data_IF_286521191613
#
_entry.id   IF_286521191613
#
_cell.length_a   1.000
_cell.length_b   1.000
_cell.length_c   1.000
_cell.angle_alpha   90.00
_cell.angle_beta   90.00
_cell.angle_gamma   90.00
#
_symmetry.space_group_name_H-M   'P 1'
#
loop_
_entity.id
_entity.type
_entity.pdbx_description
1 polymer ?
#
# COMPACT_ATOMS: atom_id res chain seq x y z
N UNK A 1 26.43 -18.37 -4.00
CA UNK A 1 25.41 -19.71 -4.61
C UNK A 1 24.57 -19.03 -3.21
N UNK A 2 23.78 -18.37 -3.37
CA UNK A 2 22.58 -17.79 -2.96
C UNK A 2 21.19 -18.77 -2.50
N UNK A 3 21.28 -19.98 -1.79
CA UNK A 3 20.13 -21.04 -2.08
C UNK A 3 19.05 -19.71 -1.15
N UNK A 4 18.12 -19.25 -1.78
CA UNK A 4 16.84 -19.02 -1.08
C UNK A 4 16.01 -19.82 -0.50
N UNK A 5 15.87 -20.06 0.88
CA UNK A 5 15.17 -21.38 2.06
C UNK A 5 14.08 -20.48 1.68
N UNK A 6 12.84 -20.91 0.55
CA UNK A 6 11.59 -20.33 0.33
C UNK A 6 10.86 -20.94 1.44
N UNK A 7 10.20 -20.15 2.39
CA UNK A 7 9.58 -20.39 3.79
C UNK A 7 8.02 -20.83 3.18
N UNK A 8 8.09 -22.25 3.32
CA UNK A 8 6.81 -23.04 2.77
C UNK A 8 5.69 -22.45 3.90
N UNK A 9 6.10 -22.33 5.32
CA UNK A 9 5.33 -21.83 6.19
C UNK A 9 4.70 -20.37 5.97
N UNK A 10 4.86 -19.49 5.25
CA UNK A 10 4.72 -18.04 5.10
C UNK A 10 3.74 -18.42 3.68
N UNK A 11 3.72 -18.81 2.48
CA UNK A 11 2.57 -19.36 1.57
C UNK A 11 1.72 -20.02 2.56
N UNK A 12 2.18 -20.67 3.28
CA UNK A 12 0.55 -21.78 3.68
C UNK A 12 -0.17 -20.49 4.55
N UNK A 13 0.65 -19.72 5.72
CA UNK A 13 -0.16 -18.27 6.09
C UNK A 13 -1.00 -17.59 4.95
N UNK A 14 -0.48 -17.55 3.54
CA UNK A 14 -0.89 -16.48 3.03
C UNK A 14 -2.37 -17.03 2.03
N UNK A 15 -1.92 -18.66 2.05
CA UNK A 15 -3.12 -19.46 1.48
C UNK A 15 -4.43 -19.82 2.52
N UNK A 16 -3.76 -19.83 4.02
CA UNK A 16 -5.17 -19.92 4.63
C UNK A 16 -5.62 -18.51 5.06
N UNK A 17 -5.00 -17.50 4.75
CA UNK A 17 -5.60 -15.75 4.78
C UNK A 17 -6.43 -15.77 3.97
N UNK A 18 -6.34 -16.22 2.59
CA UNK A 18 -7.30 -16.25 1.06
C UNK A 18 -8.27 -17.10 0.95
N UNK A 19 -8.20 -18.05 1.78
CA UNK A 19 -8.96 -19.25 1.78
C UNK A 19 -9.98 -18.82 2.79
N UNK A 20 -9.57 -18.20 4.08
CA UNK A 20 -10.97 -18.16 5.00
C UNK A 20 -11.85 -16.89 4.71
N UNK A 21 -11.58 -16.30 3.60
CA UNK A 21 -13.23 -15.72 3.10
C UNK A 21 -14.02 -16.35 3.08
N UNK A 22 -15.19 -16.52 4.52
CA UNK A 22 -16.19 -16.89 3.82
C UNK A 22 -17.34 -16.59 2.69
N UNK A 23 -17.82 -17.73 1.58
CA UNK A 23 -18.61 -17.23 0.86
C UNK A 23 -19.78 -16.78 1.32
N UNK A 24 -20.12 -15.43 1.71
CA UNK A 24 -21.03 -14.88 1.70
C UNK A 24 -22.21 -15.38 0.64
N UNK A 25 -22.87 -15.88 0.19
CA UNK A 25 -23.94 -16.10 -0.56
C UNK A 25 -24.59 -14.53 -1.12
N UNK A 26 -23.71 -13.93 -1.70
CA UNK A 26 -24.26 -12.35 -2.14
C UNK A 26 -24.60 -12.76 -3.90
N UNK A 27 -25.47 -12.26 -4.13
CA UNK A 27 -26.31 -11.84 -5.71
C UNK A 27 -24.62 -11.24 -6.40
N UNK A 28 -23.98 -12.24 -7.29
CA UNK A 28 -22.22 -12.24 -7.65
C UNK A 28 -22.28 -10.67 -8.89
N UNK A 29 -23.70 -10.29 -8.81
CA UNK A 29 -23.45 -8.97 -9.53
C UNK A 29 -23.80 -7.91 -9.26
N UNK A 30 -24.64 -7.97 -7.63
CA UNK A 30 -24.58 -6.90 -6.61
C UNK A 30 -23.16 -6.51 -5.89
N UNK A 31 -22.10 -8.01 -6.05
CA UNK A 31 -21.04 -7.70 -5.46
C UNK A 31 -20.31 -6.63 -6.16
N UNK A 32 -19.96 -6.60 -7.80
CA UNK A 32 -19.34 -5.90 -8.42
C UNK A 32 -19.74 -4.42 -8.87
N UNK A 33 -21.30 -4.48 -8.33
CA UNK A 33 -21.73 -3.05 -8.87
C UNK A 33 -21.73 -2.22 -7.35
N UNK A 34 -21.14 -0.46 -7.71
CA UNK A 34 -21.28 0.29 -6.63
C UNK A 34 -22.14 0.51 -5.93
N UNK A 35 -22.29 0.53 -4.21
CA UNK A 35 -23.07 0.69 -3.20
C UNK A 35 -23.87 1.71 -3.51
N UNK A 36 -24.92 1.98 -3.58
CA UNK A 36 -26.05 2.76 -3.95
C UNK A 36 -25.86 4.26 -2.67
N UNK A 37 -25.94 3.42 -1.41
CA UNK A 37 -25.42 4.15 0.23
C UNK A 37 -24.08 3.82 0.32
N UNK A 38 -23.52 4.52 1.62
CA UNK A 38 -22.64 3.92 2.29
C UNK A 38 -22.53 2.45 2.64
N UNK A 39 -21.92 1.69 2.61
CA UNK A 39 -21.73 0.16 3.04
C UNK A 39 -20.70 0.27 4.05
N UNK A 40 -20.60 -0.15 5.11
CA UNK A 40 -19.70 -0.26 6.24
C UNK A 40 -18.86 -1.34 5.96
N UNK A 41 -19.24 -2.44 5.69
CA UNK A 41 -18.32 -3.34 5.80
C UNK A 41 -17.46 -3.30 4.46
N UNK A 42 -18.44 -2.66 3.14
CA UNK A 42 -17.36 -2.65 1.81
C UNK A 42 -16.06 -1.37 2.94
N UNK A 43 -16.33 -0.48 2.98
CA UNK A 43 -15.61 0.30 4.10
C UNK A 43 -14.58 0.21 4.22
N UNK A 44 -15.20 -1.01 5.35
CA UNK A 44 -13.98 -1.45 6.48
C UNK A 44 -13.14 -2.82 5.87
N UNK A 45 -13.75 -3.38 4.90
CA UNK A 45 -12.59 -4.22 3.94
C UNK A 45 -11.66 -3.76 2.90
N UNK A 46 -12.54 -2.49 2.53
CA UNK A 46 -11.22 -1.50 1.84
C UNK A 46 -10.01 -1.18 2.55
N UNK A 47 -10.69 -0.25 3.69
CA UNK A 47 -9.40 0.40 4.40
C UNK A 47 -8.54 -0.76 5.14
N UNK A 48 -9.08 -2.12 5.61
CA UNK A 48 -8.21 -2.68 6.90
C UNK A 48 -7.50 -3.36 4.88
N UNK A 49 -7.64 -3.72 4.00
CA UNK A 49 -6.97 -4.42 3.39
C UNK A 49 -5.74 -3.66 2.57
N UNK A 50 -6.26 -1.94 2.61
CA UNK A 50 -5.26 -1.00 2.63
C UNK A 50 -4.41 -0.91 3.57
N UNK A 51 -4.37 -0.70 4.93
CA UNK A 51 -3.88 -1.26 5.66
C UNK A 51 -2.44 -1.98 6.39
N UNK A 52 -3.59 -2.86 6.18
CA UNK A 52 -2.09 -4.43 5.54
C UNK A 52 -1.67 -4.18 4.36
N UNK A 53 -1.67 -3.90 3.18
CA UNK A 53 -0.71 -3.46 2.11
C UNK A 53 0.16 -2.81 2.74
N UNK A 54 -0.66 -1.44 3.20
CA UNK A 54 0.63 -0.19 3.27
C UNK A 54 1.76 -0.93 4.57
N UNK A 55 1.20 -1.34 5.96
CA UNK A 55 1.71 -1.96 6.85
C UNK A 55 3.18 -2.94 6.60
N UNK A 56 2.19 -3.85 5.85
CA UNK A 56 3.09 -5.08 5.07
C UNK A 56 4.36 -4.24 3.95
N UNK A 57 4.06 -3.28 3.31
CA UNK A 57 5.30 -2.81 1.99
C UNK A 57 6.19 -2.27 3.00
N UNK A 58 5.99 -1.54 4.44
CA UNK A 58 6.65 -0.68 5.33
C UNK A 58 7.79 -2.00 5.52
N UNK A 59 7.45 -2.54 6.46
CA UNK A 59 7.97 -3.63 7.02
C UNK A 59 8.62 -4.71 5.70
N UNK A 60 8.47 -4.45 4.47
CA UNK A 60 8.61 -5.44 3.46
C UNK A 60 10.25 -4.64 3.11
N UNK A 61 10.48 -3.15 2.96
CA UNK A 61 11.29 -2.23 3.06
C UNK A 61 12.11 -2.17 3.54
N UNK A 62 11.99 -2.54 5.08
CA UNK A 62 12.74 -2.27 6.74
C UNK A 62 13.43 -3.72 6.35
N UNK A 63 13.09 -5.03 6.10
CA UNK A 63 13.48 -5.68 5.98
C UNK A 63 14.93 -6.11 4.80
N UNK A 64 13.82 -5.77 3.70
CA UNK A 64 14.81 -6.25 2.42
C UNK A 64 15.68 -4.95 2.44
N UNK A 65 15.82 -4.00 2.49
CA UNK A 65 16.40 -2.36 2.17
C UNK A 65 16.97 -1.72 3.34
N UNK A 66 16.32 -1.39 4.60
CA UNK A 66 16.88 -0.15 5.22
C UNK A 66 17.34 -1.21 6.70
N UNK A 67 17.41 -2.13 6.65
CA UNK A 67 18.32 -3.20 7.53
C UNK A 67 19.22 -3.74 7.28
N UNK A 68 19.74 -3.36 5.54
CA UNK A 68 20.60 -3.69 5.53
C UNK A 68 22.02 -2.63 5.18
N UNK A 69 21.46 -1.57 5.73
CA UNK A 69 22.22 0.00 5.39
C UNK A 69 22.62 0.42 6.58
N UNK A 70 23.89 0.71 7.25
CA UNK A 70 24.18 1.86 8.19
C UNK A 70 23.09 2.82 8.65
N UNK A 71 22.64 3.43 9.93
CA UNK A 71 21.69 4.40 9.98
C UNK A 71 22.99 5.53 10.26
N UNK A 72 22.59 6.63 9.38
CA UNK A 72 22.92 7.82 9.77
C UNK A 72 22.28 8.81 10.35
N UNK A 73 22.91 10.19 10.90
CA UNK A 73 22.65 11.03 11.25
C UNK A 73 21.40 11.97 10.08
N UNK A 74 20.02 12.03 10.56
CA UNK A 74 19.15 12.58 9.45
C UNK A 74 19.77 13.28 8.73
N UNK A 75 19.37 13.36 6.88
CA UNK A 75 20.13 14.33 6.45
C UNK A 75 18.96 14.38 4.75
N UNK A 76 19.26 15.60 4.53
CA UNK A 76 18.35 15.85 3.20
C UNK A 76 19.23 15.22 1.70
N UNK A 77 18.83 14.26 1.27
CA UNK A 77 18.97 13.60 0.05
C UNK A 77 19.10 14.64 -1.42
N UNK A 78 20.01 14.51 -1.90
CA UNK A 78 19.98 15.59 -3.52
C UNK A 78 20.71 14.49 -4.35
N UNK A 79 19.35 13.63 -4.69
CA UNK A 79 19.73 12.55 -6.01
C UNK A 79 19.01 13.20 -6.96
N UNK A 80 18.68 14.43 -7.43
CA UNK A 80 18.81 15.23 -8.69
C UNK A 80 19.54 14.98 -9.63
N UNK A 81 20.66 14.31 -9.58
CA UNK A 81 21.56 14.32 -10.60
C UNK A 81 21.84 12.40 -10.83
N UNK A 82 20.83 11.49 -10.06
CA UNK A 82 21.24 10.35 -9.81
C UNK A 82 19.82 9.99 -11.24
N UNK A 83 20.15 9.13 -12.30
CA UNK A 83 18.98 7.98 -12.98
C UNK A 83 18.20 9.25 -13.66
N UNK A 84 18.69 10.62 -13.91
CA UNK A 84 17.39 11.27 -14.73
C UNK A 84 16.48 11.77 -13.83
N UNK A 85 16.16 11.52 -12.37
CA UNK A 85 14.97 11.54 -11.77
C UNK A 85 14.01 10.27 -12.00
N UNK A 86 14.28 9.58 -12.47
CA UNK A 86 13.30 8.19 -12.80
C UNK A 86 12.71 7.93 -12.11
N UNK A 87 13.44 7.98 -10.38
CA UNK A 87 13.21 7.57 -9.15
C UNK A 87 11.65 8.13 -9.27
N UNK A 88 12.16 9.79 -9.09
CA UNK A 88 10.99 10.03 -8.89
C UNK A 88 9.48 10.35 -9.67
N UNK A 89 9.71 9.87 -10.74
CA UNK A 89 8.60 9.92 -12.10
C UNK A 89 8.38 8.72 -11.29
N UNK A 90 9.12 7.58 -11.11
CA UNK A 90 8.27 5.68 -10.86
C UNK A 90 7.58 6.32 -9.31
N UNK A 91 7.59 7.54 -8.13
CA UNK A 91 7.25 7.38 -7.06
C UNK A 91 5.91 7.64 -7.82
N UNK A 92 5.93 9.08 -8.38
CA UNK A 92 4.50 9.72 -8.60
C UNK A 92 3.68 8.85 -9.32
N UNK A 93 4.34 8.02 -10.30
CA UNK A 93 2.84 7.49 -11.28
C UNK A 93 2.57 6.02 -10.39
N UNK A 94 3.31 5.21 -9.80
CA UNK A 94 3.23 4.48 -8.70
C UNK A 94 2.32 4.92 -7.52
N UNK A 95 2.55 6.20 -7.19
CA UNK A 95 1.33 6.97 -5.94
C UNK A 95 -0.29 7.17 -6.73
N UNK A 96 -0.20 7.83 -8.29
CA UNK A 96 -1.41 8.03 -8.51
C UNK A 96 -2.29 7.25 -9.11
N UNK A 97 -1.36 5.73 -9.42
CA UNK A 97 -2.26 4.43 -10.01
C UNK A 97 -2.48 4.03 -8.53
N UNK A 98 -2.04 3.84 -7.51
CA UNK A 98 -2.51 3.40 -6.02
C UNK A 98 -3.23 4.17 -5.56
N UNK A 99 -3.58 5.48 -5.74
CA UNK A 99 -4.41 6.54 -5.25
C UNK A 99 -5.44 6.27 -6.09
N UNK A 100 -5.58 6.17 -7.62
CA UNK A 100 -7.01 6.00 -8.19
C UNK A 100 -7.57 4.54 -7.98
N UNK A 101 -6.72 3.90 -7.59
CA UNK A 101 -7.41 2.12 -7.51
C UNK A 101 -7.93 2.84 -6.32
N UNK A 102 -7.45 3.27 -5.31
CA UNK A 102 -7.99 3.34 -4.02
C UNK A 102 -9.37 4.00 -3.38
N UNK A 103 -9.28 5.62 -4.80
CA UNK A 103 -10.39 5.91 -4.97
C UNK A 103 -11.71 5.06 -5.66
N UNK A 104 -11.88 4.48 -6.28
CA UNK A 104 -12.37 3.20 -7.44
C UNK A 104 -13.22 2.41 -6.09
N UNK A 105 -12.12 2.09 -5.44
CA UNK A 105 -12.60 1.10 -4.43
C UNK A 105 -13.74 1.25 -2.92
N UNK A 106 -12.80 2.97 -2.77
CA UNK A 106 -14.04 3.75 -1.92
C UNK A 106 -15.36 4.12 -2.54
N UNK A 107 -15.40 4.80 -3.68
CA UNK A 107 -16.48 4.79 -4.43
C UNK A 107 -17.39 3.43 -4.45
N UNK A 108 -16.83 2.22 -4.83
CA UNK A 108 -17.74 1.04 -5.01
C UNK A 108 -18.01 0.61 -3.30
N UNK A 109 -17.79 1.40 -2.31
CA UNK A 109 -18.54 1.29 -1.21
C UNK A 109 -18.89 2.02 -0.51
N UNK A 110 -19.41 3.21 -1.57
CA UNK A 110 -20.29 4.22 -1.64
C UNK A 110 -20.35 5.48 -1.17
N UNK A 111 -18.73 5.19 -0.78
CA UNK A 111 -18.18 6.92 -0.43
C UNK A 111 -18.54 7.59 -1.28
N UNK A 112 -18.74 8.89 -1.12
CA UNK A 112 -18.90 10.34 -1.88
C UNK A 112 -17.89 10.30 -2.49
N UNK A 113 -17.28 10.31 -3.67
CA UNK A 113 -15.85 11.07 -4.39
C UNK A 113 -14.90 11.97 -3.85
N UNK A 114 -15.80 13.27 -3.19
CA UNK A 114 -15.16 13.92 -2.29
C UNK A 114 -14.38 13.50 -1.30
N UNK A 115 -14.87 12.41 -0.33
CA UNK A 115 -14.73 12.11 1.08
C UNK A 115 -13.77 10.91 0.29
N UNK A 116 -13.78 10.44 -1.11
CA UNK A 116 -12.89 9.35 -1.04
C UNK A 116 -11.25 10.21 -1.65
N UNK A 117 -11.45 11.54 -2.18
CA UNK A 117 -10.33 11.75 -2.57
C UNK A 117 -9.40 12.36 -1.41
N UNK A 118 -10.11 13.00 -0.70
CA UNK A 118 -9.46 13.42 0.87
C UNK A 118 -9.00 12.74 1.50
N UNK A 119 -9.79 11.17 1.94
CA UNK A 119 -9.45 10.39 2.22
C UNK A 119 -7.98 9.72 1.56
N UNK A 120 -7.76 9.70 0.37
CA UNK A 120 -6.59 8.88 -0.20
C UNK A 120 -5.60 9.79 -0.25
N UNK A 121 -6.13 11.02 -0.54
CA UNK A 121 -5.00 11.87 -0.32
C UNK A 121 -3.87 12.31 0.72
N UNK A 122 -4.90 12.04 2.00
CA UNK A 122 -4.11 12.29 3.65
C UNK A 122 -3.08 10.87 3.58
N UNK A 123 -4.03 9.73 3.38
CA UNK A 123 -3.25 8.38 3.64
C UNK A 123 -1.88 8.15 3.00
N UNK A 124 -2.11 8.85 1.57
CA UNK A 124 -1.25 8.60 0.42
C UNK A 124 0.31 9.76 1.22
N UNK A 125 -0.05 10.75 1.41
CA UNK A 125 0.85 11.86 1.83
C UNK A 125 1.57 11.52 2.99
N UNK A 126 0.44 10.62 3.74
CA UNK A 126 1.56 10.23 5.49
C UNK A 126 2.35 8.95 4.91
N UNK A 127 1.81 7.84 4.07
CA UNK A 127 2.61 7.29 3.87
C UNK A 127 3.90 7.32 2.78
N UNK A 128 3.73 8.81 1.66
CA UNK A 128 5.15 8.69 1.50
C UNK A 128 6.00 9.74 2.72
N UNK A 129 5.42 10.76 3.13
CA UNK A 129 6.18 11.08 4.46
C UNK A 129 6.96 9.86 5.20
N UNK A 130 6.45 9.11 5.90
CA UNK A 130 6.70 7.75 5.88
C UNK A 130 8.22 7.34 5.21
N UNK A 131 7.83 7.33 4.40
CA UNK A 131 9.27 6.49 3.57
C UNK A 131 10.21 7.50 3.38
N UNK A 132 10.06 8.86 2.92
CA UNK A 132 11.01 10.00 2.98
C UNK A 132 11.35 9.95 4.55
N UNK A 133 11.44 9.91 5.47
CA UNK A 133 11.66 10.16 6.84
C UNK A 133 12.48 8.66 7.08
N UNK A 134 12.45 7.71 6.83
CA UNK A 134 13.40 6.21 6.68
C UNK A 134 14.36 6.67 5.83
N UNK A 135 13.67 7.00 4.12
CA UNK A 135 15.27 7.73 3.21
C UNK A 135 16.31 8.28 4.24
N UNK A 136 15.64 9.31 4.62
CA UNK A 136 16.32 10.55 5.45
C UNK A 136 17.70 9.99 6.62
N UNK A 137 17.06 8.73 7.12
CA UNK A 137 18.20 7.83 8.50
C UNK A 137 18.65 7.14 7.64
N UNK A 138 18.94 6.86 6.34
CA UNK A 138 19.42 5.74 6.04
C UNK A 138 20.78 6.55 4.80
N UNK A 139 21.90 5.71 5.35
CA UNK A 139 23.29 6.08 4.77
C UNK A 139 23.63 5.59 3.44
N UNK A 140 22.74 6.05 2.49
CA UNK A 140 22.88 5.68 0.87
C UNK A 140 23.56 7.00 0.49
#
# INVERSE_FOLDING_TARGET
>A
MFLFRFNFRLLFIIYFAVTGISFVKADTLSFFAPAPTLNKKRVVLVTTTQSALYGGSLIGLNELWYKNYPRSSFHFFNDNTEWFQMDKAGHVFSSYNVGFAGIELLKWSGVTRKKAIWYRGSVGFVYLGIIEVLNGFSSQ
#
